data_IF_495384598814
#
_entry.id   IF_495384598814
#
_cell.length_a   1.000
_cell.length_b   1.000
_cell.length_c   1.000
_cell.angle_alpha   90.00
_cell.angle_beta   90.00
_cell.angle_gamma   90.00
#
_symmetry.space_group_name_H-M   'P 1'
#
loop_
_entity.id
_entity.type
_entity.pdbx_description
1 polymer ?
#
# COMPACT_ATOMS: atom_id res chain seq x y z
N UNK A 1 -37.30 -13.84 41.77
CA UNK A 1 -38.57 -13.57 40.49
C UNK A 1 -37.37 -13.02 39.77
N UNK A 2 -36.73 -13.82 38.47
CA UNK A 2 -35.95 -13.74 37.94
C UNK A 2 -36.82 -13.42 36.26
N UNK A 3 -37.59 -12.28 36.38
CA UNK A 3 -38.36 -12.01 34.96
C UNK A 3 -37.21 -13.01 33.64
N UNK A 4 -38.18 -13.48 33.37
CA UNK A 4 -37.62 -14.03 31.95
C UNK A 4 -37.29 -13.28 30.80
N UNK A 5 -36.58 -12.45 30.62
CA UNK A 5 -36.46 -11.31 29.47
C UNK A 5 -37.42 -11.84 28.03
N UNK A 6 -37.66 -11.55 27.70
CA UNK A 6 -38.34 -12.38 25.95
C UNK A 6 -36.62 -11.24 25.47
N UNK A 7 -36.74 -12.11 24.08
CA UNK A 7 -35.24 -11.46 23.32
C UNK A 7 -35.76 -10.04 22.86
N UNK A 8 -37.00 -9.45 22.62
CA UNK A 8 -37.39 -8.68 22.18
C UNK A 8 -37.70 -7.36 22.94
N UNK A 9 -37.54 -8.13 24.40
CA UNK A 9 -37.48 -6.90 25.40
C UNK A 9 -35.90 -6.52 25.72
N UNK A 10 -35.66 -7.74 26.04
CA UNK A 10 -33.57 -7.68 26.00
C UNK A 10 -32.99 -6.64 24.38
N UNK A 11 -33.32 -6.63 23.50
CA UNK A 11 -32.84 -5.94 22.29
C UNK A 11 -33.78 -4.65 22.98
N UNK A 12 -34.72 -3.89 23.24
CA UNK A 12 -35.62 -2.59 23.61
C UNK A 12 -34.67 -2.00 24.57
N UNK A 13 -34.35 -3.07 25.76
CA UNK A 13 -33.31 -2.66 26.67
C UNK A 13 -31.69 -2.15 26.21
N UNK A 14 -31.43 -2.94 25.79
CA UNK A 14 -29.96 -2.64 25.10
C UNK A 14 -30.00 -1.34 23.92
N UNK A 15 -30.25 -1.43 23.12
CA UNK A 15 -30.92 -0.34 22.44
C UNK A 15 -30.90 1.06 22.94
N UNK A 16 -31.82 0.90 24.33
CA UNK A 16 -32.21 2.49 25.67
C UNK A 16 -31.42 2.39 26.13
N UNK A 17 -30.22 1.61 26.71
CA UNK A 17 -29.05 1.77 27.05
C UNK A 17 -28.23 2.68 26.06
N UNK A 18 -27.88 1.85 25.20
CA UNK A 18 -26.50 2.66 24.18
C UNK A 18 -27.08 4.15 23.88
N UNK A 19 -28.37 4.11 23.55
CA UNK A 19 -29.00 5.74 23.39
C UNK A 19 -28.38 6.38 24.64
N UNK A 20 -28.96 6.08 26.26
CA UNK A 20 -28.77 7.03 26.70
C UNK A 20 -27.40 6.91 27.14
N UNK A 21 -26.42 6.07 26.73
CA UNK A 21 -24.71 6.43 26.93
C UNK A 21 -24.44 7.24 26.04
N UNK A 22 -24.64 7.39 24.50
CA UNK A 22 -24.90 8.12 23.80
C UNK A 22 -24.70 9.43 24.12
N UNK A 23 -26.31 9.48 24.80
CA UNK A 23 -26.75 10.89 25.21
C UNK A 23 -25.83 11.89 26.18
N UNK A 24 -24.94 10.70 27.31
CA UNK A 24 -24.25 11.08 28.27
C UNK A 24 -22.66 11.64 27.12
N UNK A 25 -22.29 10.81 26.40
CA UNK A 25 -21.09 11.21 25.81
C UNK A 25 -21.32 12.77 24.91
N UNK A 26 -22.20 13.18 24.43
CA UNK A 26 -22.86 14.68 24.53
C UNK A 26 -22.72 15.44 25.58
N UNK A 27 -23.60 14.70 26.17
CA UNK A 27 -23.14 16.32 27.99
C UNK A 27 -22.88 15.82 28.47
N UNK A 28 -22.45 15.10 29.60
CA UNK A 28 -22.13 15.25 31.14
C UNK A 28 -20.30 14.63 30.66
N UNK A 29 -20.47 13.57 29.71
CA UNK A 29 -18.71 13.17 29.45
C UNK A 29 -18.23 13.76 28.20
N UNK A 30 -18.77 14.91 27.80
CA UNK A 30 -18.57 15.32 26.49
C UNK A 30 -16.97 15.57 25.68
N UNK A 31 -15.93 15.92 26.99
CA UNK A 31 -14.69 15.16 26.56
C UNK A 31 -14.27 13.97 25.94
N UNK A 32 -14.73 12.85 27.00
CA UNK A 32 -14.60 11.73 26.26
C UNK A 32 -15.28 11.48 25.18
N UNK A 33 -16.46 12.03 24.81
CA UNK A 33 -17.39 11.54 23.96
C UNK A 33 -16.35 11.82 22.81
N UNK A 34 -15.91 13.12 22.47
CA UNK A 34 -15.31 14.08 21.38
C UNK A 34 -13.70 12.96 21.44
N UNK A 35 -13.39 12.67 22.48
CA UNK A 35 -11.83 12.00 22.29
C UNK A 35 -12.48 10.34 21.75
N UNK A 36 -13.32 9.90 21.94
CA UNK A 36 -13.68 8.78 21.03
C UNK A 36 -14.35 8.96 19.84
N UNK A 37 -15.14 9.93 19.41
CA UNK A 37 -14.97 10.33 18.01
C UNK A 37 -13.80 10.67 17.30
N UNK A 38 -12.71 11.04 17.83
CA UNK A 38 -11.41 11.52 17.36
C UNK A 38 -10.94 10.13 17.34
N UNK A 39 -10.55 9.52 17.94
CA UNK A 39 -9.92 7.90 18.07
C UNK A 39 -10.75 7.23 16.85
N UNK A 40 -11.96 7.41 16.84
CA UNK A 40 -12.40 6.40 15.57
C UNK A 40 -12.10 6.70 14.66
N UNK A 41 -12.61 8.23 14.14
CA UNK A 41 -11.75 8.93 12.59
C UNK A 41 -9.93 8.31 12.64
N UNK A 42 -9.57 8.64 13.65
CA UNK A 42 -8.05 8.07 13.51
C UNK A 42 -7.81 6.49 13.26
N UNK A 43 -8.66 5.59 14.22
CA UNK A 43 -8.02 4.34 13.69
C UNK A 43 -8.89 3.72 12.14
N UNK A 44 -10.01 4.60 12.10
CA UNK A 44 -10.44 4.20 10.40
C UNK A 44 -9.45 4.27 9.63
N UNK A 45 -9.15 5.86 9.97
CA UNK A 45 -7.53 5.93 9.12
C UNK A 45 -6.45 5.29 8.87
N UNK A 46 -6.19 5.14 9.76
CA UNK A 46 -4.99 3.77 9.60
C UNK A 46 -5.56 2.36 9.44
N UNK A 47 -6.55 2.38 9.12
CA UNK A 47 -7.40 0.87 8.69
C UNK A 47 -7.38 0.97 7.29
N UNK A 48 -7.78 2.46 6.66
CA UNK A 48 -7.82 2.10 5.06
C UNK A 48 -6.76 2.55 4.71
N UNK A 49 -5.38 2.91 5.27
CA UNK A 49 -4.37 3.13 4.77
C UNK A 49 -3.37 2.04 4.72
N UNK A 50 -3.33 1.01 5.80
CA UNK A 50 -3.19 -0.37 6.44
C UNK A 50 -3.45 -1.44 5.48
N UNK A 51 -5.23 -1.34 5.14
CA UNK A 51 -5.94 -2.51 4.50
C UNK A 51 -5.64 -2.07 2.92
N UNK A 52 -5.47 -0.69 2.20
CA UNK A 52 -5.41 -0.35 1.03
C UNK A 52 -4.20 -0.77 0.58
N UNK A 53 -2.39 -0.31 1.25
CA UNK A 53 -1.44 -0.29 1.20
C UNK A 53 -0.93 -1.73 0.76
N UNK A 54 -1.35 -2.81 0.81
CA UNK A 54 -0.84 -3.96 -0.43
C UNK A 54 -1.31 -3.62 -1.80
N UNK A 55 -2.67 -3.41 -1.57
CA UNK A 55 -3.04 -3.26 -3.15
C UNK A 55 -2.37 -2.09 -3.93
N UNK A 56 -1.85 -0.88 -3.18
CA UNK A 56 -1.53 0.18 -4.06
C UNK A 56 0.09 -0.17 -4.21
N UNK A 57 0.68 -1.19 -2.83
CA UNK A 57 2.18 -1.30 -3.42
C UNK A 57 2.29 -2.45 -5.06
N UNK A 58 1.44 -2.94 -4.75
CA UNK A 58 1.34 -3.96 -6.12
C UNK A 58 1.07 -3.50 -7.52
N UNK A 59 -0.15 -3.11 -7.54
CA UNK A 59 -0.92 -2.61 -8.27
C UNK A 59 -0.43 -0.74 -8.98
N UNK A 60 -0.06 -0.01 -7.90
CA UNK A 60 0.75 1.43 -8.43
C UNK A 60 2.29 1.20 -8.33
N UNK A 61 2.44 0.98 -7.73
CA UNK A 61 4.12 0.96 -7.36
C UNK A 61 4.89 -0.19 -8.29
N UNK A 62 4.10 -1.00 -8.43
CA UNK A 62 4.95 -2.73 -9.18
C UNK A 62 5.65 -3.09 -8.28
N UNK A 63 5.44 -2.69 -6.83
CA UNK A 63 6.35 -3.49 -6.18
C UNK A 63 6.57 -4.96 -6.50
N UNK A 64 7.47 -6.00 -6.53
CA UNK A 64 6.88 -7.39 -6.12
C UNK A 64 5.96 -8.26 -5.06
N UNK A 65 5.61 -9.09 -5.44
CA UNK A 65 4.37 -9.79 -4.85
C UNK A 65 5.20 -9.99 -3.70
N UNK A 66 6.91 -10.99 -3.63
CA UNK A 66 7.48 -11.55 -2.60
C UNK A 66 8.23 -10.03 -1.43
N UNK A 67 8.63 -9.24 -2.09
CA UNK A 67 9.06 -7.66 -1.33
C UNK A 67 7.87 -7.34 -0.91
N UNK A 68 6.48 -6.87 -1.48
CA UNK A 68 5.08 -6.58 -0.49
C UNK A 68 4.52 -7.38 0.35
N UNK A 69 5.16 -8.78 0.01
CA UNK A 69 4.83 -9.87 1.76
C UNK A 69 5.90 -9.40 2.46
N UNK A 70 7.14 -9.62 2.45
CA UNK A 70 8.13 -9.18 3.36
C UNK A 70 8.19 -7.73 4.08
N UNK A 71 7.16 -7.05 3.54
CA UNK A 71 7.03 -5.56 4.13
C UNK A 71 5.87 -5.56 5.49
N UNK A 72 4.45 -6.92 4.65
CA UNK A 72 4.04 -6.72 5.77
C UNK A 72 4.10 -7.40 6.98
N UNK A 73 5.17 -8.33 6.69
CA UNK A 73 5.56 -9.12 7.71
C UNK A 73 6.67 -8.40 8.68
N UNK A 74 7.22 -7.70 8.05
CA UNK A 74 8.24 -6.53 8.95
C UNK A 74 7.70 -5.37 9.37
N UNK A 75 6.06 -5.03 9.14
CA UNK A 75 5.35 -4.17 10.04
C UNK A 75 5.06 -4.54 11.59
N UNK A 76 4.70 -5.83 11.40
CA UNK A 76 4.28 -6.93 12.54
C UNK A 76 5.32 -7.03 13.16
N UNK A 77 6.96 -7.13 12.79
CA UNK A 77 7.89 -7.54 13.69
C UNK A 77 8.16 -5.79 14.74
N UNK A 78 8.11 -4.70 13.16
CA UNK A 78 8.66 -3.99 14.25
C UNK A 78 7.62 -3.32 15.48
N UNK A 79 5.83 -3.57 14.64
CA UNK A 79 5.06 -3.16 15.87
C UNK A 79 5.33 -3.36 17.34
N UNK A 80 5.88 -4.87 17.30
CA UNK A 80 5.86 -5.44 18.53
C UNK A 80 6.64 -4.36 19.53
N UNK A 81 8.18 -4.14 19.01
CA UNK A 81 9.18 -3.28 20.14
C UNK A 81 8.75 -1.79 20.27
N UNK A 82 8.35 -1.44 19.26
CA UNK A 82 7.76 -0.17 18.86
C UNK A 82 6.52 0.05 20.17
N UNK A 83 5.85 -0.91 21.03
CA UNK A 83 4.74 -0.58 21.83
C UNK A 83 5.71 -0.48 22.99
N UNK A 84 6.63 -1.37 23.76
CA UNK A 84 7.62 -1.13 24.80
C UNK A 84 8.52 -0.07 24.33
N UNK A 85 8.80 0.76 23.41
CA UNK A 85 9.42 2.15 23.15
C UNK A 85 8.29 3.28 23.66
N UNK A 86 7.27 3.05 23.12
CA UNK A 86 6.45 4.42 23.01
C UNK A 86 5.67 4.32 24.95
N UNK A 87 5.66 3.12 25.77
CA UNK A 87 5.19 2.85 26.74
C UNK A 87 6.84 3.54 27.95
N UNK A 88 8.14 3.41 27.17
CA UNK A 88 9.32 4.51 27.45
C UNK A 88 8.81 5.97 27.40
N UNK A 89 8.67 6.49 26.49
CA UNK A 89 8.25 8.06 26.15
C UNK A 89 7.01 8.22 27.14
N UNK A 90 6.32 7.66 26.94
CA UNK A 90 5.05 8.52 27.93
C UNK A 90 5.52 8.64 29.22
N UNK A 91 6.27 7.38 29.87
CA UNK A 91 6.98 7.65 30.93
C UNK A 91 7.65 8.67 31.23
N UNK A 92 8.75 9.24 30.06
CA UNK A 92 9.23 10.65 30.31
C UNK A 92 8.66 11.77 30.13
N UNK A 93 7.13 11.68 29.44
CA UNK A 93 6.26 12.43 28.47
C UNK A 93 4.99 12.45 29.90
N UNK A 94 4.28 12.23 29.05
CA UNK A 94 2.59 11.97 29.61
C UNK A 94 2.18 10.93 27.93
N UNK A 95 1.13 10.27 28.85
CA UNK A 95 0.41 9.29 27.86
C UNK A 95 -0.65 10.09 27.00
N UNK A 96 -1.13 11.71 26.96
CA UNK A 96 -1.96 12.77 25.86
C UNK A 96 -0.61 13.05 25.22
N UNK A 97 0.60 13.32 25.67
CA UNK A 97 1.78 14.11 24.52
C UNK A 97 1.99 12.44 24.06
N UNK A 98 2.39 11.63 24.28
CA UNK A 98 2.91 10.41 23.35
C UNK A 98 1.87 10.02 22.43
N UNK A 99 0.97 9.99 22.57
CA UNK A 99 -0.64 10.43 21.94
C UNK A 99 -0.49 11.05 20.50
N UNK A 100 -0.44 12.42 21.16
CA UNK A 100 -0.13 13.75 19.96
C UNK A 100 1.34 13.76 19.34
N UNK A 101 2.45 12.96 19.70
CA UNK A 101 3.18 12.68 19.35
C UNK A 101 2.93 11.42 18.13
N UNK A 102 2.09 10.39 17.98
CA UNK A 102 2.31 9.43 17.37
C UNK A 102 1.18 9.77 16.26
N UNK A 103 0.46 10.82 16.31
CA UNK A 103 -0.49 11.22 15.70
C UNK A 103 0.02 11.97 14.44
N UNK A 104 0.60 12.92 15.24
CA UNK A 104 1.92 13.91 14.15
C UNK A 104 3.01 13.27 13.42
N UNK A 105 3.70 12.31 14.07
CA UNK A 105 4.64 10.88 13.26
C UNK A 105 3.42 10.35 11.93
N UNK A 106 2.23 10.05 12.13
CA UNK A 106 1.39 9.27 11.71
C UNK A 106 1.42 10.44 10.26
N UNK A 107 1.05 11.38 10.42
CA UNK A 107 1.11 12.31 9.06
C UNK A 107 1.97 12.76 8.43
N UNK A 108 3.46 12.50 9.03
CA UNK A 108 4.50 11.96 8.35
C UNK A 108 4.39 11.26 7.52
N UNK A 109 4.44 9.83 8.13
CA UNK A 109 4.33 8.52 7.52
C UNK A 109 3.58 8.67 6.17
N UNK A 110 2.39 9.59 6.41
CA UNK A 110 1.45 9.63 5.05
C UNK A 110 1.78 10.41 3.92
N UNK A 111 2.50 11.59 4.40
CA UNK A 111 3.51 12.69 3.56
C UNK A 111 4.26 11.89 3.11
N UNK A 112 5.45 11.38 3.17
CA UNK A 112 6.60 10.41 2.84
C UNK A 112 5.98 10.06 1.90
N UNK A 113 4.49 9.10 2.08
CA UNK A 113 4.11 8.11 0.54
C UNK A 113 4.34 8.62 -0.53
N UNK A 114 4.16 10.26 -0.21
CA UNK A 114 3.85 11.31 -1.85
C UNK A 114 5.49 11.06 -2.01
N UNK A 115 6.22 11.24 -1.62
CA UNK A 115 7.78 11.26 -2.22
C UNK A 115 8.30 10.03 -2.86
N UNK A 116 7.63 8.78 -2.64
CA UNK A 116 8.20 7.65 -3.91
C UNK A 116 8.23 8.25 -4.93
N UNK A 117 9.83 7.83 -5.37
CA UNK A 117 10.14 8.24 -6.81
C UNK A 117 11.23 7.27 -6.85
N UNK A 118 10.81 5.70 -7.02
CA UNK A 118 11.22 5.21 -7.80
C UNK A 118 12.38 5.22 -9.27
N UNK A 119 13.53 4.55 -9.15
CA UNK A 119 14.66 4.77 -9.72
C UNK A 119 14.08 4.29 -11.28
N UNK A 120 14.35 5.74 -12.69
CA UNK A 120 14.50 5.49 -13.87
C UNK A 120 14.67 3.88 -14.19
N UNK A 121 13.81 3.48 -15.05
CA UNK A 121 14.55 2.44 -15.79
C UNK A 121 15.38 2.97 -17.01
N UNK A 122 17.58 2.59 -17.06
CA UNK A 122 18.13 3.07 -17.70
C UNK A 122 18.75 1.58 -19.11
N UNK A 123 18.69 0.53 -18.07
CA UNK A 123 19.08 -0.31 -18.81
C UNK A 123 18.20 -0.97 -19.56
N UNK A 124 18.52 -1.86 -20.79
CA UNK A 124 17.03 -2.40 -21.47
C UNK A 124 16.63 -3.63 -20.65
N UNK A 125 17.37 -4.23 -19.63
CA UNK A 125 17.47 -5.83 -19.39
C UNK A 125 16.66 -5.28 -17.99
N UNK A 126 16.24 -3.88 -17.53
CA UNK A 126 15.53 -3.67 -16.25
C UNK A 126 14.27 -3.14 -16.64
N UNK A 127 13.22 -3.15 -18.27
CA UNK A 127 12.09 -2.99 -18.28
C UNK A 127 11.79 -4.24 -18.53
N UNK A 128 10.46 -4.20 -18.32
CA UNK A 128 9.35 -5.69 -17.82
C UNK A 128 9.42 -6.52 -19.08
N UNK A 129 9.29 -5.70 -20.00
CA UNK A 129 9.64 -6.32 -21.65
C UNK A 129 10.94 -5.76 -22.88
N UNK A 130 11.60 -6.90 -23.39
CA UNK A 130 12.97 -6.28 -23.47
C UNK A 130 12.36 -7.11 -25.26
N UNK A 131 12.76 -6.08 -26.56
CA UNK A 131 12.49 -6.44 -28.01
C UNK A 131 13.45 -6.83 -28.09
N UNK A 132 13.95 -7.17 -28.98
CA UNK A 132 15.94 -7.75 -29.87
C UNK A 132 15.11 -7.90 -31.13
N UNK A 133 16.07 -6.69 -31.92
CA UNK A 133 15.60 -7.26 -33.58
C UNK A 133 16.54 -8.31 -34.10
N UNK A 134 15.77 -9.43 -34.78
CA UNK A 134 16.84 -10.56 -35.37
C UNK A 134 16.80 -10.53 -36.25
N UNK A 135 17.89 -11.08 -37.52
CA UNK A 135 18.63 -10.83 -38.92
C UNK A 135 16.94 -10.73 -39.49
N UNK A 136 16.50 -11.44 -39.62
CA UNK A 136 15.25 -12.31 -40.23
C UNK A 136 14.27 -10.50 -40.38
N UNK A 137 14.42 -9.57 -39.66
CA UNK A 137 13.42 -8.29 -39.35
C UNK A 137 12.19 -8.75 -38.48
N UNK A 138 11.99 -9.40 -37.64
CA UNK A 138 11.49 -9.83 -37.01
C UNK A 138 11.92 -9.42 -35.46
N UNK A 139 11.36 -9.36 -34.45
CA UNK A 139 11.51 -9.01 -32.77
C UNK A 139 11.29 -10.23 -31.84
N UNK A 140 12.24 -10.64 -31.28
CA UNK A 140 12.41 -11.70 -30.32
C UNK A 140 12.14 -10.76 -28.79
N UNK A 141 10.78 -11.59 -28.02
CA UNK A 141 10.42 -10.02 -27.20
C UNK A 141 10.52 -11.48 -26.30
N UNK A 142 11.66 -11.07 -25.01
CA UNK A 142 11.42 -11.97 -23.71
C UNK A 142 10.96 -10.43 -22.36
N UNK A 143 10.46 -11.57 -21.15
CA UNK A 143 10.35 -10.77 -19.80
C UNK A 143 11.32 -10.49 -18.72
N UNK A 144 11.65 -9.49 -18.61
CA UNK A 144 12.32 -9.97 -17.11
C UNK A 144 11.84 -10.92 -16.64
N UNK A 145 13.29 -10.65 -15.32
CA UNK A 145 13.52 -12.27 -14.42
C UNK A 145 12.61 -12.31 -13.59
N UNK A 146 12.24 -11.19 -12.53
CA UNK A 146 11.36 -11.01 -11.97
C UNK A 146 10.07 -10.33 -12.00
N UNK A 147 9.39 -10.06 -13.08
CA UNK A 147 8.61 -9.47 -14.64
C UNK A 147 7.38 -10.26 -13.18
N UNK A 148 6.27 -9.39 -12.86
CA UNK A 148 5.09 -10.40 -12.27
C UNK A 148 4.21 -9.61 -13.17
N UNK A 149 2.91 -10.10 -13.23
CA UNK A 149 1.41 -9.80 -14.05
C UNK A 149 0.07 -10.39 -12.64
N UNK A 150 -0.39 -9.57 -12.18
CA UNK A 150 -1.61 -10.00 -11.81
C UNK A 150 -2.66 -10.96 -12.49
N UNK A 151 -2.81 -12.03 -12.02
CA UNK A 151 -3.43 -13.10 -12.54
C UNK A 151 -5.20 -12.30 -12.95
N UNK A 152 -5.46 -11.39 -12.42
CA UNK A 152 -7.12 -11.28 -12.32
C UNK A 152 -6.71 -9.52 -11.91
N UNK A 153 -7.87 -8.72 -12.26
CA UNK A 153 -7.68 -7.25 -11.61
C UNK A 153 -7.21 -6.54 -13.02
N UNK A 154 -6.22 -5.79 -12.50
CA UNK A 154 -6.16 -4.34 -13.38
C UNK A 154 -5.27 -4.90 -13.86
N UNK A 155 -5.03 -6.08 -14.30
CA UNK A 155 -3.91 -6.76 -15.15
C UNK A 155 -4.61 -7.29 -16.43
N UNK A 156 -5.53 -7.87 -16.52
CA UNK A 156 -6.60 -8.46 -17.04
C UNK A 156 -6.94 -8.04 -18.20
N UNK A 157 -7.35 -6.80 -19.05
CA UNK A 157 -7.84 -6.17 -19.84
C UNK A 157 -5.88 -5.89 -20.77
N UNK A 158 -5.00 -5.75 -20.37
CA UNK A 158 -4.12 -5.84 -20.92
C UNK A 158 -3.38 -6.98 -21.12
N UNK A 159 -3.59 -8.27 -20.81
CA UNK A 159 -3.52 -9.15 -20.95
C UNK A 159 -4.18 -9.95 -21.80
N UNK A 160 -5.59 -9.78 -22.07
CA UNK A 160 -6.38 -10.19 -22.97
C UNK A 160 -6.33 -9.41 -24.26
N UNK A 161 -5.29 -8.15 -24.19
CA UNK A 161 -5.17 -6.98 -25.25
C UNK A 161 -3.88 -7.72 -25.85
N UNK A 162 -3.20 -8.07 -25.47
CA UNK A 162 -1.10 -8.78 -25.53
C UNK A 162 -1.39 -9.90 -25.85
N UNK A 163 -2.60 -11.09 -25.80
CA UNK A 163 -2.50 -12.38 -25.83
C UNK A 163 -1.70 -12.54 -27.52
N UNK A 164 -0.57 -13.26 -27.35
CA UNK A 164 0.06 -13.88 -28.48
C UNK A 164 1.10 -13.26 -29.18
N UNK A 165 1.33 -11.66 -27.95
CA UNK A 165 2.51 -11.14 -28.87
C UNK A 165 3.26 -10.77 -27.66
N UNK A 166 3.16 -11.14 -25.88
CA UNK A 166 3.86 -11.60 -25.18
C UNK A 166 4.28 -12.99 -24.96
N UNK A 167 5.43 -13.10 -24.35
CA UNK A 167 5.79 -14.53 -23.83
C UNK A 167 5.10 -15.18 -22.76
N UNK A 168 3.80 -14.87 -22.52
CA UNK A 168 2.82 -15.15 -21.33
C UNK A 168 2.11 -16.63 -21.82
N UNK A 169 2.32 -17.18 -20.82
CA UNK A 169 1.80 -18.68 -21.23
C UNK A 169 -0.02 -18.39 -20.85
N UNK A 170 -0.36 -19.32 -20.61
CA UNK A 170 -2.47 -19.62 -20.19
C UNK A 170 -2.02 -19.61 -18.50
N UNK A 171 -2.81 -18.66 -18.45
CA UNK A 171 -3.43 -18.76 -16.97
C UNK A 171 -3.47 -20.16 -16.30
N UNK A 172 -2.72 -20.39 -15.02
CA UNK A 172 -2.51 -21.68 -14.46
C UNK A 172 -3.80 -21.74 -13.59
N UNK A 173 -4.76 -21.97 -13.69
CA UNK A 173 -6.09 -21.88 -12.61
C UNK A 173 -5.69 -22.40 -11.35
N UNK A 174 -4.74 -23.97 -12.32
CA UNK A 174 -4.82 -24.41 -10.49
C UNK A 174 -3.33 -24.12 -9.56
N UNK A 175 -2.61 -23.10 -9.64
CA UNK A 175 -1.77 -22.21 -9.11
C UNK A 175 -2.02 -21.41 -8.42
N UNK A 176 -3.20 -20.31 -9.77
CA UNK A 176 -3.56 -18.68 -9.59
C UNK A 176 -2.52 -18.13 -9.48
N UNK A 177 -1.87 -18.53 -10.94
CA UNK A 177 -0.90 -17.77 -11.49
C UNK A 177 -0.38 -18.14 -12.81
N UNK A 178 0.16 -16.41 -13.41
CA UNK A 178 0.72 -16.96 -14.62
C UNK A 178 2.40 -17.89 -14.74
N UNK A 179 2.62 -18.65 -15.47
CA UNK A 179 3.66 -19.58 -15.70
C UNK A 179 4.65 -18.69 -16.47
N UNK A 180 5.31 -18.15 -16.73
CA UNK A 180 6.15 -17.38 -17.90
C UNK A 180 7.17 -18.82 -18.26
N UNK A 181 7.07 -19.08 -19.93
CA UNK A 181 8.11 -20.39 -20.18
C UNK A 181 9.40 -19.97 -20.26
N UNK A 182 9.85 -18.70 -20.02
CA UNK A 182 11.12 -18.41 -20.49
C UNK A 182 11.28 -18.18 -21.93
N UNK A 183 10.42 -18.71 -22.68
CA UNK A 183 10.91 -18.80 -24.60
C UNK A 183 10.43 -17.54 -24.88
N UNK A 184 11.25 -16.79 -25.29
CA UNK A 184 11.22 -15.73 -26.21
C UNK A 184 10.21 -15.69 -27.35
N UNK A 185 9.03 -14.75 -27.63
CA UNK A 185 8.24 -14.71 -28.58
C UNK A 185 8.82 -13.87 -29.94
N UNK A 186 8.25 -14.32 -30.45
CA UNK A 186 9.24 -13.91 -31.97
C UNK A 186 7.21 -13.31 -32.60
N UNK A 187 7.87 -11.74 -32.97
CA UNK A 187 6.43 -11.09 -33.39
C UNK A 187 7.37 -9.81 -34.58
N UNK A 188 5.95 -9.97 -35.85
CA UNK A 188 6.59 -9.04 -36.82
C UNK A 188 6.89 -7.64 -36.18
N UNK A 189 7.18 -6.47 -36.95
CA UNK A 189 7.09 -5.16 -36.76
C UNK A 189 5.84 -5.11 -36.60
N UNK A 190 4.88 -5.08 -37.34
CA UNK A 190 3.55 -4.49 -37.21
C UNK A 190 2.93 -5.16 -36.17
N UNK A 191 3.36 -6.04 -34.99
CA UNK A 191 2.64 -6.90 -34.43
C UNK A 191 3.33 -6.05 -32.92
N UNK A 192 4.81 -5.45 -33.39
CA UNK A 192 5.26 -4.52 -32.34
C UNK A 192 4.63 -3.44 -32.13
N UNK A 193 4.50 -2.46 -33.67
CA UNK A 193 3.47 -1.58 -32.88
C UNK A 193 2.11 -1.63 -32.32
N UNK A 194 1.85 -2.86 -32.89
CA UNK A 194 0.21 -3.06 -31.63
C UNK A 194 0.63 -3.59 -30.43
N UNK A 195 1.68 -3.96 -30.05
CA UNK A 195 1.61 -4.04 -28.79
C UNK A 195 1.76 -3.09 -28.38
N UNK A 196 2.66 -2.14 -28.70
CA UNK A 196 3.28 -0.20 -28.25
C UNK A 196 2.18 0.19 -27.83
N UNK A 197 0.97 0.19 -28.88
CA UNK A 197 -0.33 0.85 -28.66
C UNK A 197 -0.53 0.29 -27.19
N UNK A 198 -0.97 -1.09 -26.83
CA UNK A 198 -1.11 -1.30 -25.48
C UNK A 198 -0.65 -1.40 -24.17
N UNK A 199 0.77 -1.26 -24.54
CA UNK A 199 1.42 -0.35 -23.70
C UNK A 199 1.03 1.26 -23.16
N UNK A 200 0.90 1.35 -24.02
CA UNK A 200 0.15 3.04 -23.66
C UNK A 200 -0.96 3.17 -22.84
N UNK A 201 -1.06 3.82 -21.53
CA UNK A 201 -2.25 3.85 -20.52
C UNK A 201 -1.94 2.36 -19.55
N UNK A 202 -1.04 1.29 -20.20
CA UNK A 202 -0.36 0.63 -18.82
C UNK A 202 0.84 0.52 -17.79
N UNK A 203 0.25 -0.16 -16.98
CA UNK A 203 1.41 0.08 -16.01
C UNK A 203 3.32 -0.77 -15.98
N UNK A 204 3.26 -0.99 -17.32
CA UNK A 204 3.89 -1.78 -17.96
C UNK A 204 4.86 -1.07 -18.80
N UNK A 205 6.27 -1.58 -18.64
CA UNK A 205 7.37 -1.01 -19.69
C UNK A 205 7.93 -2.13 -21.00
N UNK A 206 8.28 -1.85 -22.08
CA UNK A 206 9.36 -2.26 -22.94
C UNK A 206 9.94 -1.31 -23.43
N UNK A 207 11.28 -1.67 -23.72
CA UNK A 207 12.60 -1.46 -24.18
C UNK A 207 12.70 -2.40 -25.36
N UNK A 208 13.15 -1.38 -26.96
CA UNK A 208 13.51 -1.90 -28.17
C UNK A 208 14.93 -1.67 -28.11
N UNK A 209 16.16 -3.27 -28.13
CA UNK A 209 17.41 -3.10 -28.59
C UNK A 209 17.56 -3.51 -30.27
N UNK A 210 18.71 -3.04 -30.67
CA UNK A 210 18.69 -2.83 -32.53
C UNK A 210 17.24 -2.33 -33.45
N UNK A 211 18.29 -1.85 -34.34
CA UNK A 211 17.27 -1.86 -35.77
C UNK A 211 16.82 -0.09 -35.42
N UNK A 212 16.03 0.28 -36.36
CA UNK A 212 15.52 1.45 -36.61
C UNK A 212 14.57 1.80 -35.35
N UNK A 213 14.79 1.21 -34.51
CA UNK A 213 13.80 1.58 -32.97
C UNK A 213 14.84 1.21 -31.75
N UNK A 214 16.18 1.31 -32.08
CA UNK A 214 17.04 0.71 -30.94
C UNK A 214 16.88 2.35 -30.15
N UNK A 215 17.22 1.92 -29.03
CA UNK A 215 16.60 2.95 -27.39
C UNK A 215 15.37 3.31 -27.43
N UNK A 216 14.48 3.09 -28.42
CA UNK A 216 13.02 3.08 -27.94
C UNK A 216 12.24 2.49 -26.94
N UNK A 217 11.79 3.19 -25.90
CA UNK A 217 11.24 2.95 -25.08
C UNK A 217 9.81 2.84 -25.02
N UNK A 218 8.93 2.44 -24.12
CA UNK A 218 7.92 2.43 -24.10
C UNK A 218 6.86 2.38 -22.66
N UNK A 219 5.62 3.07 -21.88
CA UNK A 219 5.74 3.29 -20.58
C UNK A 219 5.68 3.79 -19.76
N UNK A 220 4.78 5.04 -20.00
CA UNK A 220 4.56 6.15 -19.64
C UNK A 220 3.84 6.26 -18.21
N UNK A 221 3.41 5.26 -18.29
CA UNK A 221 2.26 5.11 -16.36
C UNK A 221 3.16 4.09 -15.72
N UNK A 222 4.04 3.10 -16.50
CA UNK A 222 5.31 2.89 -15.01
C UNK A 222 5.56 3.44 -14.29
N UNK A 223 5.26 2.75 -12.94
CA UNK A 223 5.95 3.23 -11.66
C UNK A 223 6.86 4.43 -11.55
N UNK A 224 8.29 3.87 -12.52
CA UNK A 224 9.11 4.98 -12.71
C UNK A 224 8.92 6.26 -12.95
N UNK A 225 8.08 6.50 -14.17
CA UNK A 225 7.54 7.91 -14.74
C UNK A 225 7.24 8.33 -13.81
N UNK A 226 7.49 9.87 -13.81
CA UNK A 226 6.59 10.82 -12.69
C UNK A 226 6.06 11.66 -13.56
N UNK A 227 4.98 12.54 -13.63
CA UNK A 227 3.87 12.91 -14.50
C UNK A 227 4.38 14.39 -14.15
N UNK A 228 3.80 15.44 -14.89
CA UNK A 228 3.57 16.55 -14.53
C UNK A 228 3.07 17.74 -13.96
N UNK A 229 1.64 16.60 -13.00
CA UNK A 229 0.82 16.97 -12.36
C UNK A 229 1.56 18.21 -11.08
N UNK A 230 0.62 19.01 -10.47
CA UNK A 230 0.88 19.99 -9.52
C UNK A 230 1.81 19.54 -7.95
N UNK A 231 1.41 18.66 -7.82
CA UNK A 231 2.06 17.66 -6.65
C UNK A 231 3.57 17.42 -7.15
N UNK A 232 3.86 16.66 -7.93
CA UNK A 232 5.03 16.05 -8.65
C UNK A 232 6.13 16.87 -8.44
N UNK A 233 6.51 17.49 -8.35
CA UNK A 233 7.61 18.25 -8.26
C UNK A 233 8.66 17.69 -6.78
N UNK A 234 7.37 17.25 -5.67
CA UNK A 234 7.54 16.28 -4.72
C UNK A 234 8.67 14.81 -5.04
N UNK A 235 7.99 14.28 -5.58
CA UNK A 235 8.76 12.86 -6.02
C UNK A 235 10.08 13.28 -6.80
N UNK A 236 9.72 14.23 -7.24
CA UNK A 236 10.83 14.66 -8.73
C UNK A 236 12.04 15.33 -7.33
N UNK A 237 12.15 15.89 -6.68
CA UNK A 237 12.94 16.50 -5.45
C UNK A 237 13.42 15.08 -4.93
N UNK A 238 12.57 14.75 -4.63
CA UNK A 238 12.83 13.24 -3.09
C UNK A 238 13.92 12.03 -4.28
N UNK A 239 13.48 11.73 -5.32
CA UNK A 239 14.34 11.30 -6.42
C UNK A 239 15.90 11.91 -6.44
N UNK A 240 16.12 12.88 -6.88
CA UNK A 240 17.34 13.65 -6.71
C UNK A 240 18.36 13.87 -5.59
N UNK A 241 17.60 14.05 -4.67
CA UNK A 241 18.23 14.07 -3.39
C UNK A 241 18.22 12.99 -2.61
N UNK A 242 17.28 12.06 -2.53
CA UNK A 242 17.48 10.70 -1.84
C UNK A 242 17.83 9.79 -2.62
N UNK A 243 16.73 9.64 -3.16
CA UNK A 243 16.25 7.84 -3.54
C UNK A 243 17.65 7.32 -4.89
N UNK A 244 18.14 8.68 -5.77
CA UNK A 244 19.17 8.53 -6.74
C UNK A 244 20.26 8.14 -5.77
N UNK A 245 20.96 9.39 -5.23
CA UNK A 245 22.42 9.30 -4.75
C UNK A 245 22.60 8.12 -3.75
N UNK A 246 21.54 7.70 -2.90
CA UNK A 246 21.16 6.39 -2.34
C UNK A 246 20.86 4.64 -3.00
N UNK A 247 20.81 5.00 -4.16
CA UNK A 247 20.45 4.12 -5.21
C UNK A 247 19.20 3.12 -4.89
N UNK A 248 18.31 3.27 -3.91
CA UNK A 248 17.46 2.84 -3.41
C UNK A 248 16.02 2.98 -4.34
N UNK A 249 15.72 1.93 -5.09
CA UNK A 249 14.93 0.90 -5.79
C UNK A 249 13.63 1.31 -4.70
N UNK A 250 12.12 1.03 -5.70
CA UNK A 250 10.78 1.24 -5.36
C UNK A 250 10.89 0.11 -4.10
N UNK A 251 11.16 -0.76 -4.01
CA UNK A 251 11.37 -1.76 -2.67
C UNK A 251 11.44 -1.59 -1.37
N UNK A 252 12.81 -1.20 -1.84
CA UNK A 252 13.57 -0.73 -0.42
C UNK A 252 12.80 0.60 0.02
N UNK A 253 12.18 1.84 -0.81
CA UNK A 253 11.56 2.57 -0.34
C UNK A 253 10.35 2.40 0.13
N UNK A 254 9.63 1.45 -0.30
CA UNK A 254 8.34 0.78 0.10
C UNK A 254 8.77 0.06 1.82
N UNK A 255 10.05 -0.78 1.99
CA UNK A 255 10.17 -1.18 3.43
C UNK A 255 9.95 -0.30 4.18
N UNK A 256 11.29 0.88 4.15
CA UNK A 256 11.19 2.16 4.77
C UNK A 256 9.81 2.27 5.23
N UNK A 257 8.72 3.00 3.93
CA UNK A 257 7.66 3.65 5.06
C UNK A 257 6.91 2.34 5.27
N UNK A 258 6.92 1.03 5.38
CA UNK A 258 6.18 -0.18 6.22
C UNK A 258 7.32 -0.11 7.46
N UNK A 259 8.42 -0.01 7.82
CA UNK A 259 9.19 -0.23 9.14
C UNK A 259 8.85 1.20 9.72
N UNK A 260 8.35 2.45 9.14
CA UNK A 260 7.74 4.08 10.08
C UNK A 260 6.28 3.61 10.13
N UNK A 261 5.07 2.97 9.70
CA UNK A 261 3.81 2.69 10.12
C UNK A 261 4.08 1.40 10.75
N UNK A 262 5.06 0.59 10.83
CA UNK A 262 4.84 -0.45 11.52
C UNK A 262 5.32 -0.02 13.10
N UNK A 263 5.88 1.29 13.56
CA UNK A 263 6.91 1.75 14.37
C UNK A 263 5.49 2.47 15.25
N UNK A 264 4.99 3.32 14.33
CA UNK A 264 3.47 3.69 14.70
C UNK A 264 2.31 2.63 14.96
N UNK A 265 2.27 1.99 14.52
CA UNK A 265 1.02 0.91 14.51
C UNK A 265 0.96 0.65 16.05
N UNK A 266 2.25 -0.07 16.20
CA UNK A 266 2.39 -0.82 18.26
C UNK A 266 2.35 0.20 19.07
N UNK A 267 2.81 0.96 18.57
CA UNK A 267 2.32 2.29 19.47
C UNK A 267 1.54 3.05 19.94
N UNK A 268 0.70 3.46 18.64
CA UNK A 268 -0.62 4.51 18.53
C UNK A 268 -1.71 3.99 19.50
N UNK A 269 -2.10 2.73 18.84
CA UNK A 269 -3.10 1.87 19.26
C UNK A 269 -3.13 1.66 21.13
N UNK A 270 -1.70 1.36 21.41
CA UNK A 270 -1.65 1.03 22.96
C UNK A 270 -2.25 2.26 23.20
N UNK A 271 -1.35 3.30 23.22
CA UNK A 271 -1.24 4.44 23.55
C UNK A 271 -2.81 5.53 23.73
N UNK A 272 -3.33 5.19 22.91
CA UNK A 272 -4.81 5.88 22.59
C UNK A 272 -5.52 4.83 23.55
N UNK A 273 -5.25 3.67 23.47
CA UNK A 273 -6.53 2.85 24.79
C UNK A 273 -5.91 3.45 26.03
N UNK A 274 -4.74 3.44 25.86
CA UNK A 274 -4.40 3.62 27.74
C UNK A 274 -4.70 5.20 27.89
N UNK A 275 -4.64 6.09 27.27
CA UNK A 275 -5.43 7.28 27.50
C UNK A 275 -6.92 7.06 27.80
N UNK A 276 -7.42 6.70 27.17
CA UNK A 276 -8.98 6.29 27.35
C UNK A 276 -9.12 5.95 28.36
N UNK A 277 -8.62 5.05 28.98
CA UNK A 277 -8.53 4.06 30.64
C UNK A 277 -8.55 5.60 31.53
N UNK A 278 -7.69 6.15 31.32
CA UNK A 278 -6.80 7.69 32.18
C UNK A 278 -8.59 8.30 32.03
N UNK A 279 -9.15 8.38 31.45
CA UNK A 279 -10.18 9.71 31.12
C UNK A 279 -11.65 8.93 31.35
N UNK A 280 -11.69 7.33 31.85
CA UNK A 280 -13.10 6.76 32.37
C UNK A 280 -13.05 6.46 33.96
N UNK A 281 -14.19 7.39 34.28
CA UNK A 281 -14.62 7.07 35.86
C UNK A 281 -14.75 5.43 36.15
N UNK A 282 -13.50 4.90 37.20
CA UNK A 282 -13.45 3.48 37.67
C UNK A 282 -14.68 3.16 38.39
N UNK A 283 -15.67 3.54 38.12
CA UNK A 283 -17.22 3.20 39.09
C UNK A 283 -18.28 2.61 37.05
N UNK A 284 -17.68 3.26 36.44
CA UNK A 284 -18.70 3.02 35.15
C UNK A 284 -17.29 2.52 33.86
N UNK A 285 -16.13 2.04 34.29
CA UNK A 285 -15.62 1.70 33.57
C UNK A 285 -15.86 0.35 32.19
N UNK A 286 -16.49 -0.82 33.27
CA UNK A 286 -17.51 -1.65 32.18
C UNK A 286 -18.29 -1.40 31.35
N UNK A 287 -18.74 -0.12 31.27
CA UNK A 287 -20.03 0.05 30.37
C UNK A 287 -19.37 0.84 29.34
N UNK A 288 -18.47 1.58 29.68
CA UNK A 288 -17.75 2.36 28.49
C UNK A 288 -16.36 2.03 27.36
N UNK A 289 -15.97 0.37 28.39
CA UNK A 289 -15.14 -0.55 27.59
C UNK A 289 -16.02 -1.48 26.96
N UNK A 290 -17.10 -1.38 26.94
CA UNK A 290 -18.14 -2.58 26.25
C UNK A 290 -19.01 -1.73 24.80
N UNK A 291 -18.91 -0.63 24.81
CA UNK A 291 -18.73 0.80 23.76
C UNK A 291 -18.06 0.56 22.88
#
# INVERSE_FOLDING_TARGET
LEEKLTLGSATKLAISEVKGTIGEFFGTYRILGLYLLAYLLFIDGINAVTGLAGAYGAGVLGVPLVANMAVILLVQFVAFPSAAFFIKVAKWTSTKTTVMITCTLWVFVVLMAISFAPLPLDAHEEHDFQAELLDDGTYSIINATDFMMAPLGSDQEFREATAGLLPLEEYNAERDRNEFTGEARIISAAQLEDLLEHLDGSRFSLSVHNGSMDGFYAGEDHPTSIGDGPVDFIPKLARQLIWEPLNMGISIQWMFIGIGAGFLLGGSQGMARSLFCQMVPESRSAEFFGF
#
